data_IF_207120925115
#
_entry.id   IF_207120925115
#
_cell.length_a   1.000
_cell.length_b   1.000
_cell.length_c   1.000
_cell.angle_alpha   90.00
_cell.angle_beta   90.00
_cell.angle_gamma   90.00
#
_symmetry.space_group_name_H-M   'P 1'
#
loop_
_entity.id
_entity.type
_entity.pdbx_description
1 polymer ?
#
# COMPACT_ATOMS: atom_id res chain seq x y z
N UNK A 1 30.84 -5.35 48.12
CA UNK A 1 31.14 -4.94 46.70
C UNK A 1 30.34 -4.17 46.19
N UNK A 2 30.91 -2.72 45.64
CA UNK A 2 30.54 -1.93 44.95
C UNK A 2 30.61 -2.41 43.43
N UNK A 3 29.12 -2.41 42.95
CA UNK A 3 29.33 -2.93 40.90
C UNK A 3 29.28 -1.00 41.10
N UNK A 4 30.14 -0.80 40.52
CA UNK A 4 30.35 0.35 38.79
C UNK A 4 29.39 0.66 38.64
N UNK A 5 28.88 1.73 38.44
CA UNK A 5 27.79 2.27 37.10
C UNK A 5 28.48 2.18 36.03
N UNK A 6 28.15 2.13 35.02
CA UNK A 6 28.69 2.00 33.19
C UNK A 6 28.88 3.66 32.91
N UNK A 7 29.94 3.93 32.91
CA UNK A 7 29.92 5.37 32.29
C UNK A 7 29.18 6.14 31.28
N UNK A 8 28.73 7.41 31.71
CA UNK A 8 27.95 8.12 30.90
C UNK A 8 28.35 8.39 29.54
N UNK A 9 27.77 7.65 28.36
CA UNK A 9 28.40 7.56 27.09
C UNK A 9 28.02 9.06 26.46
N UNK A 10 28.33 9.45 25.30
CA UNK A 10 28.06 11.01 24.54
C UNK A 10 26.84 10.64 24.08
N UNK A 11 26.46 11.93 24.07
CA UNK A 11 24.77 11.96 23.31
C UNK A 11 24.73 11.23 21.53
N UNK A 12 25.87 11.36 20.63
CA UNK A 12 25.82 10.76 19.84
C UNK A 12 26.22 9.00 20.16
N UNK A 13 26.96 8.49 20.70
CA UNK A 13 26.74 7.16 20.79
C UNK A 13 26.05 6.36 21.46
N UNK A 14 24.83 7.10 22.21
CA UNK A 14 24.00 6.71 22.41
C UNK A 14 22.65 6.50 21.48
N UNK A 15 22.80 8.01 20.23
CA UNK A 15 21.71 8.29 19.17
C UNK A 15 22.33 7.13 18.47
N UNK A 16 23.26 6.70 17.99
CA UNK A 16 24.20 5.97 16.89
C UNK A 16 23.71 4.17 17.33
N UNK A 17 23.49 4.06 18.77
CA UNK A 17 23.21 2.79 19.17
C UNK A 17 21.57 2.35 19.02
N UNK A 18 20.70 3.64 19.35
CA UNK A 18 19.73 3.36 19.45
C UNK A 18 19.23 3.50 18.21
N UNK A 19 20.16 4.15 16.85
CA UNK A 19 19.42 3.91 15.49
C UNK A 19 19.80 2.13 14.57
N UNK A 20 20.81 0.97 15.08
CA UNK A 20 21.38 0.12 14.94
C UNK A 20 19.92 -0.93 15.45
N UNK A 21 19.32 -0.71 16.65
CA UNK A 21 18.16 -1.34 16.91
C UNK A 21 17.05 -0.63 17.25
N UNK A 22 16.02 -0.10 16.42
CA UNK A 22 14.86 0.64 17.28
C UNK A 22 13.62 -0.18 17.93
N UNK A 23 13.56 0.43 19.14
CA UNK A 23 12.93 -0.06 19.44
C UNK A 23 10.90 0.54 19.40
N UNK A 24 10.87 0.62 18.66
CA UNK A 24 9.46 1.65 17.85
C UNK A 24 9.46 0.61 16.84
N UNK A 25 7.87 0.61 16.39
CA UNK A 25 7.31 -0.09 15.20
C UNK A 25 7.08 1.17 14.07
N UNK A 26 7.81 0.93 13.25
CA UNK A 26 8.57 1.91 12.10
C UNK A 26 7.35 1.92 10.58
N UNK A 27 7.13 2.65 9.92
CA UNK A 27 6.32 1.79 8.92
C UNK A 27 7.53 2.86 7.41
N UNK A 28 7.86 1.81 6.58
CA UNK A 28 9.14 1.58 5.53
C UNK A 28 7.81 2.58 4.78
N UNK A 29 8.98 3.28 3.12
CA UNK A 29 8.29 3.65 1.94
C UNK A 29 9.29 3.82 1.64
N UNK A 30 9.78 3.27 0.20
CA UNK A 30 10.43 3.75 -0.86
C UNK A 30 11.35 2.30 -1.11
N UNK A 31 12.34 2.60 -1.84
CA UNK A 31 13.73 1.58 -2.44
C UNK A 31 15.10 2.04 -1.25
N UNK A 32 15.48 0.98 -1.12
CA UNK A 32 17.21 0.94 -0.80
C UNK A 32 17.83 1.45 -1.87
N UNK A 33 18.22 2.50 -1.67
CA UNK A 33 19.51 2.90 -2.75
C UNK A 33 21.02 3.24 -1.83
N UNK A 34 21.04 3.39 -0.64
CA UNK A 34 22.07 3.22 -0.19
C UNK A 34 22.22 2.25 1.06
N UNK A 35 23.36 1.74 2.01
CA UNK A 35 23.37 1.86 3.54
C UNK A 35 22.66 1.89 4.25
N UNK A 36 22.97 3.37 4.30
CA UNK A 36 22.51 4.34 4.98
C UNK A 36 20.56 4.31 5.37
N UNK A 37 19.95 4.24 3.83
CA UNK A 37 18.75 4.13 3.53
C UNK A 37 18.08 3.04 4.45
N UNK A 38 18.98 1.73 4.66
CA UNK A 38 18.49 0.95 5.78
C UNK A 38 17.70 1.42 7.20
N UNK A 39 18.14 2.13 7.32
CA UNK A 39 17.94 2.88 8.87
C UNK A 39 17.07 4.39 8.46
N UNK A 40 16.49 4.57 7.51
CA UNK A 40 15.62 5.85 6.81
C UNK A 40 14.20 5.73 7.87
N UNK A 41 13.72 6.29 9.08
CA UNK A 41 12.20 6.28 9.13
C UNK A 41 11.49 6.97 9.10
N UNK A 42 10.45 7.03 8.29
CA UNK A 42 9.43 7.54 7.03
C UNK A 42 8.68 8.28 8.47
N UNK A 43 8.03 7.26 8.97
CA UNK A 43 7.05 7.49 10.09
C UNK A 43 7.23 6.55 11.11
N UNK A 44 7.62 7.58 12.13
CA UNK A 44 7.25 6.43 13.82
C UNK A 44 5.79 6.39 13.91
N UNK A 45 5.19 5.45 14.32
CA UNK A 45 3.79 4.68 14.15
C UNK A 45 3.64 5.09 15.91
N UNK A 46 4.23 4.19 16.46
CA UNK A 46 4.34 4.40 18.32
C UNK A 46 5.27 4.90 19.06
N UNK A 47 5.79 6.04 19.94
CA UNK A 47 6.33 6.20 20.57
C UNK A 47 6.91 5.46 22.13
N UNK A 48 7.53 4.51 21.85
CA UNK A 48 7.55 3.90 23.31
C UNK A 48 8.62 4.71 24.73
N UNK A 49 8.10 3.94 25.76
CA UNK A 49 8.70 4.67 27.17
C UNK A 49 9.96 5.20 27.63
N UNK A 50 10.79 4.51 26.25
CA UNK A 50 12.22 5.60 26.00
C UNK A 50 12.29 6.31 25.51
N UNK A 51 11.74 6.76 24.63
CA UNK A 51 11.21 8.30 24.29
C UNK A 51 10.30 9.06 24.73
N UNK A 52 9.15 8.95 25.65
CA UNK A 52 8.54 9.47 26.52
C UNK A 52 9.74 9.90 27.68
N UNK A 53 10.81 9.09 28.06
CA UNK A 53 11.48 9.54 29.24
C UNK A 53 13.08 10.72 28.59
N UNK A 54 13.25 10.78 27.29
CA UNK A 54 13.76 11.40 26.40
C UNK A 54 13.12 12.67 26.45
N UNK A 55 11.87 12.76 25.92
CA UNK A 55 10.87 14.29 25.84
C UNK A 55 10.64 14.86 27.00
N UNK A 56 10.62 14.12 28.11
CA UNK A 56 10.68 14.44 29.73
C UNK A 56 12.10 15.25 30.27
N UNK A 57 12.83 14.32 29.85
CA UNK A 57 14.46 15.24 29.89
C UNK A 57 14.71 15.90 29.50
N UNK A 58 14.24 16.71 28.48
CA UNK A 58 14.79 17.53 27.50
C UNK A 58 13.56 18.50 27.65
N UNK A 59 12.29 18.43 28.05
CA UNK A 59 11.56 19.32 28.15
C UNK A 59 11.83 19.81 29.77
N UNK A 60 12.47 19.31 30.92
CA UNK A 60 12.94 19.83 31.83
C UNK A 60 14.49 20.90 31.40
N UNK A 61 15.15 20.09 30.56
CA UNK A 61 16.40 21.64 30.34
C UNK A 61 15.82 22.73 30.04
N UNK A 62 15.85 24.02 30.56
CA UNK A 62 15.74 25.16 30.24
C UNK A 62 16.22 25.84 29.08
N UNK A 63 17.44 25.05 29.11
CA UNK A 63 18.75 25.65 28.24
C UNK A 63 18.30 25.33 26.35
N UNK A 64 17.31 24.06 26.54
CA UNK A 64 16.90 23.92 25.01
C UNK A 64 15.69 24.23 24.82
N UNK A 65 15.32 25.00 23.22
CA UNK A 65 14.57 25.22 22.50
C UNK A 65 13.21 23.64 22.35
N UNK A 66 12.10 24.40 22.66
CA UNK A 66 10.88 23.42 21.39
C UNK A 66 11.08 22.89 20.33
N UNK A 67 11.30 23.98 19.02
CA UNK A 67 11.96 23.65 18.00
C UNK A 67 13.52 22.50 17.84
N UNK A 68 14.59 22.71 19.19
CA UNK A 68 15.23 22.06 19.25
C UNK A 68 14.91 20.27 19.82
N UNK A 69 14.46 20.52 20.85
CA UNK A 69 13.76 19.00 21.00
C UNK A 69 13.00 18.18 20.19
N UNK A 70 12.55 19.54 19.51
CA UNK A 70 11.52 18.40 17.66
C UNK A 70 12.76 17.97 16.87
N UNK A 71 13.78 18.72 16.95
CA UNK A 71 14.65 18.26 15.79
C UNK A 71 15.66 17.32 16.50
N UNK A 72 15.97 17.09 17.55
CA UNK A 72 17.09 15.83 18.54
C UNK A 72 16.02 14.48 18.20
N UNK A 73 14.25 14.80 18.75
CA UNK A 73 13.66 13.67 18.73
C UNK A 73 12.92 13.06 16.99
N UNK A 74 13.41 14.07 16.01
CA UNK A 74 13.33 13.92 14.49
C UNK A 74 12.08 14.00 14.53
N UNK A 75 10.86 14.50 15.03
CA UNK A 75 9.19 14.86 14.77
C UNK A 75 9.24 16.46 14.83
N UNK A 76 8.08 16.60 14.35
CA UNK A 76 7.59 17.85 14.32
C UNK A 76 7.03 18.90 14.74
N UNK A 77 7.37 20.44 14.88
CA UNK A 77 7.36 20.96 16.96
C UNK A 77 5.93 20.96 17.40
N UNK A 78 4.72 20.60 16.46
CA UNK A 78 3.28 20.32 16.94
C UNK A 78 3.50 18.76 17.50
N UNK A 79 3.58 18.09 17.15
CA UNK A 79 4.16 16.80 17.45
C UNK A 79 4.79 16.55 18.77
N UNK A 80 5.53 17.59 19.48
CA UNK A 80 6.63 17.63 20.65
C UNK A 80 5.54 17.93 21.96
N UNK A 81 4.58 18.97 21.22
CA UNK A 81 3.79 19.84 22.21
C UNK A 81 2.34 18.56 22.38
N UNK A 82 1.83 18.18 21.64
CA UNK A 82 0.89 16.81 21.49
C UNK A 82 1.84 16.03 22.85
N UNK A 83 3.16 15.41 22.51
CA UNK A 83 3.06 14.65 23.44
C UNK A 83 3.73 15.06 25.18
N UNK A 84 4.19 16.26 24.81
CA UNK A 84 3.98 16.98 26.13
C UNK A 84 2.77 16.97 26.97
N UNK A 85 1.87 16.92 26.26
CA UNK A 85 0.87 17.26 27.28
C UNK A 85 -0.10 15.87 27.07
N UNK A 86 0.30 14.82 26.35
CA UNK A 86 -0.13 13.37 26.95
C UNK A 86 1.17 12.51 27.94
N UNK A 87 1.81 13.25 28.20
CA UNK A 87 2.57 12.79 29.37
C UNK A 87 2.56 13.76 30.60
N UNK A 88 1.47 14.67 30.42
CA UNK A 88 1.24 15.91 31.49
C UNK A 88 2.86 16.77 32.01
N UNK A 89 3.30 16.98 31.26
CA UNK A 89 4.46 17.94 31.60
C UNK A 89 3.99 19.25 31.96
N UNK A 90 5.08 20.07 32.53
CA UNK A 90 4.11 21.51 33.18
C UNK A 90 3.97 23.08 32.03
N UNK A 91 3.15 23.23 32.17
CA UNK A 91 2.64 24.28 30.74
C UNK A 91 2.34 25.52 31.23
N UNK A 92 2.90 26.80 30.80
CA UNK A 92 3.85 26.58 30.59
C UNK A 92 5.33 26.39 30.57
N UNK A 93 6.24 25.84 29.55
CA UNK A 93 7.62 25.02 30.07
C UNK A 93 8.22 26.54 30.79
N UNK A 94 8.91 25.84 31.58
CA UNK A 94 9.84 26.59 32.56
C UNK A 94 10.94 27.37 31.49
N UNK A 95 10.87 28.87 31.67
CA UNK A 95 11.36 29.78 30.72
C UNK A 95 10.65 29.93 29.97
N UNK A 96 9.57 29.90 29.28
CA UNK A 96 8.89 30.33 28.38
C UNK A 96 8.49 31.83 28.62
N UNK A 97 8.22 32.53 27.47
CA UNK A 97 7.87 33.81 27.98
C UNK A 97 6.37 33.96 27.23
N UNK A 98 5.94 32.59 27.19
CA UNK A 98 4.40 32.87 27.30
C UNK A 98 3.36 33.47 28.31
N UNK A 99 2.28 34.72 28.18
CA UNK A 99 1.36 35.19 29.15
C UNK A 99 1.49 34.20 29.71
N UNK A 100 0.86 34.06 30.72
CA UNK A 100 -0.43 33.47 31.57
C UNK A 100 -1.83 33.29 30.93
N UNK A 101 -2.38 32.29 30.70
CA UNK A 101 -3.49 32.10 30.24
C UNK A 101 -4.64 32.92 31.00
N UNK A 102 -6.02 33.70 30.55
CA UNK A 102 -6.54 34.72 31.28
C UNK A 102 -7.61 33.53 32.07
N UNK A 103 -7.99 33.93 33.40
CA UNK A 103 -8.87 32.99 33.88
C UNK A 103 -10.49 32.39 33.20
N UNK A 104 -10.70 33.29 32.41
CA UNK A 104 -11.50 32.90 31.32
C UNK A 104 -11.12 31.87 30.55
N UNK A 105 -10.29 31.55 30.21
CA UNK A 105 -9.38 30.61 29.14
C UNK A 105 -8.90 29.60 30.25
N UNK A 106 -8.25 29.52 31.29
CA UNK A 106 -8.65 28.37 32.39
C UNK A 106 -9.98 27.79 32.60
N UNK A 107 -10.95 28.33 32.77
CA UNK A 107 -12.20 27.85 33.09
C UNK A 107 -12.69 26.74 31.11
N UNK A 108 -12.39 27.94 30.13
CA UNK A 108 -12.97 27.07 29.09
C UNK A 108 -12.25 25.72 28.82
N UNK A 109 -10.81 25.74 29.55
CA UNK A 109 -9.83 24.60 29.46
C UNK A 109 -10.13 23.75 30.04
N UNK A 110 -10.22 23.99 31.35
CA UNK A 110 -10.96 22.89 32.37
C UNK A 110 -12.32 22.28 31.88
N UNK A 111 -13.56 23.29 31.69
CA UNK A 111 -14.48 22.35 31.02
C UNK A 111 -14.59 21.70 29.87
N UNK A 112 -13.11 21.89 28.95
CA UNK A 112 -13.13 21.38 27.97
C UNK A 112 -12.27 20.04 28.28
N UNK A 113 -11.51 19.88 29.17
CA UNK A 113 -10.99 18.69 29.78
C UNK A 113 -11.94 17.57 30.59
N UNK A 114 -13.25 18.45 31.44
CA UNK A 114 -14.02 17.71 32.20
C UNK A 114 -15.00 17.16 31.31
N UNK A 115 -15.25 17.35 30.05
CA UNK A 115 -16.01 16.95 29.20
C UNK A 115 -15.59 15.77 27.97
N UNK A 116 -14.27 15.71 27.82
CA UNK A 116 -13.41 15.02 27.60
C UNK A 116 -13.34 13.87 28.64
N UNK A 117 -12.94 13.92 29.70
CA UNK A 117 -12.86 13.00 30.63
C UNK A 117 -14.13 12.21 31.15
N UNK A 118 -15.27 13.30 30.87
CA UNK A 118 -16.88 12.27 30.91
C UNK A 118 -17.25 11.70 29.54
N UNK A 119 -16.32 11.75 28.48
CA UNK A 119 -16.81 11.17 26.92
C UNK A 119 -16.16 9.71 27.17
N UNK A 120 -14.81 10.43 27.59
CA UNK A 120 -13.88 8.84 27.81
C UNK A 120 -14.46 7.78 28.75
N UNK A 121 -15.04 8.18 29.74
CA UNK A 121 -15.83 7.38 30.18
C UNK A 121 -16.83 6.71 29.95
N UNK A 122 -17.99 7.73 29.19
CA UNK A 122 -18.63 6.50 28.57
C UNK A 122 -18.30 6.08 27.73
N UNK A 123 -17.04 5.48 27.26
CA UNK A 123 -16.53 4.87 26.02
C UNK A 123 -16.52 3.60 27.04
N UNK A 124 -15.53 4.06 27.96
CA UNK A 124 -14.80 3.03 28.90
C UNK A 124 -16.24 2.20 29.54
N UNK A 125 -17.15 3.03 29.76
CA UNK A 125 -18.38 1.82 30.28
C UNK A 125 -19.42 1.28 29.07
N UNK A 126 -19.10 1.82 28.19
CA UNK A 126 -20.01 0.85 26.83
C UNK A 126 -18.62 -0.44 26.23
N UNK A 127 -17.51 -0.45 26.69
CA UNK A 127 -16.61 -1.13 26.60
C UNK A 127 -16.66 -2.69 27.61
N UNK A 128 -16.81 -1.85 28.70
CA UNK A 128 -17.19 -2.86 29.75
C UNK A 128 -18.78 -3.87 29.62
N UNK A 129 -19.69 -2.94 29.39
CA UNK A 129 -21.30 -3.68 28.84
C UNK A 129 -20.61 -4.42 27.72
N UNK A 130 -19.86 -4.21 26.66
CA UNK A 130 -19.68 -5.29 25.76
C UNK A 130 -18.30 -6.24 26.09
N UNK A 131 -17.60 -6.47 27.25
CA UNK A 131 -17.10 -7.20 27.90
C UNK A 131 -17.82 -8.10 28.82
N UNK A 132 -18.92 -8.02 29.62
CA UNK A 132 -20.24 -8.62 30.03
C UNK A 132 -20.85 -9.02 29.26
N UNK A 133 -21.17 -8.66 27.89
CA UNK A 133 -21.78 -9.05 27.26
C UNK A 133 -21.62 -10.71 26.15
N UNK A 134 -20.23 -10.10 26.25
CA UNK A 134 -19.48 -10.95 25.25
C UNK A 134 -18.21 -11.59 25.98
N UNK A 135 -18.05 -12.57 27.12
CA UNK A 135 -16.65 -12.59 27.53
C UNK A 135 -15.97 -13.49 26.64
N UNK A 136 -16.55 -14.43 26.07
CA UNK A 136 -15.50 -15.26 25.16
C UNK A 136 -15.45 -14.77 24.02
N UNK A 137 -15.75 -13.52 23.57
CA UNK A 137 -15.75 -12.97 22.33
C UNK A 137 -14.03 -12.75 22.08
N UNK A 138 -13.48 -13.30 20.73
CA UNK A 138 -12.15 -12.87 20.29
C UNK A 138 -11.65 -11.52 20.08
N UNK A 139 -10.94 -11.07 20.02
CA UNK A 139 -10.61 -9.75 19.79
C UNK A 139 -10.49 -9.27 18.34
N UNK A 140 -10.85 -10.44 17.52
CA UNK A 140 -10.93 -9.89 16.05
C UNK A 140 -12.47 -9.84 15.75
N UNK A 141 -13.38 -10.40 16.39
CA UNK A 141 -14.65 -10.94 15.95
C UNK A 141 -15.72 -9.00 16.60
N UNK A 142 -14.91 -8.89 17.61
CA UNK A 142 -15.04 -7.55 19.21
C UNK A 142 -14.86 -6.14 18.09
N UNK A 143 -13.64 -6.39 17.43
CA UNK A 143 -13.44 -5.18 16.59
C UNK A 143 -13.92 -4.80 15.27
N UNK A 144 -14.50 -6.14 14.67
CA UNK A 144 -15.46 -6.54 13.67
C UNK A 144 -16.83 -5.66 13.70
N UNK A 145 -17.38 -6.07 15.12
CA UNK A 145 -18.90 -5.54 15.76
C UNK A 145 -18.75 -4.54 15.99
N UNK A 146 -17.81 -3.69 16.91
CA UNK A 146 -17.82 -2.39 17.83
C UNK A 146 -16.37 -1.61 17.11
N UNK A 147 -16.67 -1.45 15.96
CA UNK A 147 -14.97 -1.29 14.98
C UNK A 147 -15.18 0.34 15.79
N UNK A 148 -16.48 1.27 15.70
CA UNK A 148 -16.20 2.53 16.20
C UNK A 148 -15.40 2.66 17.50
N UNK A 149 -16.25 1.91 18.74
CA UNK A 149 -16.22 2.17 19.91
C UNK A 149 -14.23 1.60 19.91
N UNK A 150 -13.65 0.55 19.35
CA UNK A 150 -12.71 -0.57 19.19
C UNK A 150 -11.44 1.05 18.90
N UNK A 151 -12.05 1.81 17.69
CA UNK A 151 -10.49 2.29 17.03
C UNK A 151 -10.76 3.31 17.98
N UNK A 152 -11.87 4.04 18.47
CA UNK A 152 -11.71 4.83 18.94
C UNK A 152 -10.81 4.96 20.75
N UNK A 153 -11.31 3.87 21.12
CA UNK A 153 -10.18 3.49 22.84
C UNK A 153 -8.90 3.15 22.20
N UNK A 154 -8.29 2.60 21.12
CA UNK A 154 -7.23 2.44 20.79
C UNK A 154 -6.90 3.69 20.37
N UNK A 155 -7.22 4.93 19.75
CA UNK A 155 -6.89 6.01 19.81
C UNK A 155 -6.17 7.32 20.91
N UNK A 156 -7.24 6.96 22.09
CA UNK A 156 -7.52 8.08 23.00
C UNK A 156 -7.58 7.42 24.13
N UNK A 157 -7.20 6.58 24.37
CA UNK A 157 -7.06 5.34 25.28
C UNK A 157 -6.21 3.97 25.28
N UNK A 158 -5.10 4.22 24.78
CA UNK A 158 -4.68 3.03 24.82
C UNK A 158 -4.07 2.08 25.77
N UNK A 159 -3.67 2.63 26.92
CA UNK A 159 -3.21 1.90 27.58
C UNK A 159 -4.45 1.06 28.93
N UNK A 160 -5.40 1.59 29.33
CA UNK A 160 -6.49 1.18 29.54
C UNK A 160 -7.36 0.07 29.01
N UNK A 161 -7.10 0.90 27.60
CA UNK A 161 -7.87 -0.52 26.35
C UNK A 161 -6.70 -1.49 26.35
N UNK A 162 -5.75 -1.98 26.49
CA UNK A 162 -4.98 -2.99 26.36
C UNK A 162 -5.63 -3.58 27.43
N UNK A 163 -5.25 -3.36 28.67
CA UNK A 163 -5.53 -3.83 29.99
C UNK A 163 -7.20 -4.21 30.20
N UNK A 164 -8.16 -4.00 29.31
CA UNK A 164 -9.38 -4.88 29.36
C UNK A 164 -9.71 -5.15 28.00
N UNK A 165 -8.91 -5.45 27.15
CA UNK A 165 -8.87 -6.51 25.94
C UNK A 165 -9.08 -7.62 26.75
N UNK A 166 -9.66 -8.71 25.96
CA UNK A 166 -9.51 -10.20 26.41
C UNK A 166 -8.21 -10.38 25.96
N UNK A 167 -7.72 -11.88 26.77
CA UNK A 167 -6.50 -12.30 26.52
C UNK A 167 -6.36 -12.63 25.09
N UNK A 168 -5.21 -11.99 24.28
CA UNK A 168 -4.58 -12.42 23.07
C UNK A 168 -4.46 -14.39 23.63
N UNK A 169 -5.46 -15.11 23.08
CA UNK A 169 -5.05 -16.22 22.00
C UNK A 169 -3.87 -16.09 21.15
N UNK A 170 -2.60 -15.28 21.85
CA UNK A 170 -1.78 -16.49 21.05
C UNK A 170 -1.45 -17.56 21.46
N UNK A 171 -1.85 -18.43 20.33
CA UNK A 171 -1.68 -20.61 20.38
C UNK A 171 -0.50 -20.52 20.93
N UNK A 172 0.01 -20.25 21.89
CA UNK A 172 1.10 -20.64 22.73
C UNK A 172 1.35 -22.31 22.23
N UNK A 173 2.24 -23.11 21.44
CA UNK A 173 2.20 -24.45 21.33
C UNK A 173 1.62 -24.91 20.18
N UNK A 174 0.56 -23.72 19.44
CA UNK A 174 0.54 -24.02 18.02
C UNK A 174 1.52 -23.83 17.33
N UNK A 175 2.18 -24.60 16.44
CA UNK A 175 3.34 -24.18 15.22
C UNK A 175 2.49 -23.19 14.15
N UNK A 176 3.38 -22.26 14.05
CA UNK A 176 2.85 -21.24 13.11
C UNK A 176 2.09 -22.05 11.94
N UNK A 177 0.92 -21.70 11.85
CA UNK A 177 0.47 -22.28 10.78
C UNK A 177 0.90 -21.59 9.63
N UNK A 178 1.89 -22.84 9.08
CA UNK A 178 2.91 -22.40 8.11
C UNK A 178 1.99 -22.08 6.80
N UNK A 179 1.90 -20.71 7.01
CA UNK A 179 1.34 -20.24 5.61
C UNK A 179 1.80 -20.55 4.54
N UNK A 180 0.77 -21.46 4.33
CA UNK A 180 0.50 -22.74 2.78
C UNK A 180 2.15 -21.77 1.90
N UNK A 181 3.28 -22.53 1.73
CA UNK A 181 4.30 -21.22 1.30
C UNK A 181 4.19 -21.61 -0.24
N UNK A 182 3.57 -20.86 -0.85
CA UNK A 182 2.57 -20.81 -2.07
C UNK A 182 4.25 -21.15 -3.10
N UNK A 183 3.54 -22.63 -3.54
CA UNK A 183 4.61 -23.13 -4.47
C UNK A 183 4.71 -22.40 -5.52
N UNK A 184 5.82 -21.61 -5.47
CA UNK A 184 6.05 -20.72 -6.96
C UNK A 184 5.87 -21.26 -8.21
N UNK A 185 7.33 -21.96 -7.76
CA UNK A 185 7.13 -23.37 -8.73
C UNK A 185 5.74 -23.72 -9.86
N UNK A 186 5.51 -24.92 -8.77
CA UNK A 186 3.74 -25.12 -9.31
C UNK A 186 2.79 -24.55 -10.13
N UNK A 187 2.91 -22.86 -9.55
CA UNK A 187 1.97 -21.50 -10.37
C UNK A 187 2.12 -21.27 -11.20
N UNK A 188 4.01 -21.07 -11.18
CA UNK A 188 4.27 -20.60 -12.40
C UNK A 188 4.26 -21.38 -14.40
N UNK A 189 4.29 -22.81 -13.73
CA UNK A 189 4.12 -24.15 -14.53
C UNK A 189 2.15 -23.31 -14.91
N UNK A 190 1.53 -23.81 -13.89
CA UNK A 190 0.04 -23.53 -14.31
C UNK A 190 -0.49 -22.22 -14.86
N UNK A 191 0.44 -21.44 -14.18
CA UNK A 191 -0.07 -19.47 -14.87
C UNK A 191 0.38 -20.06 -16.60
N UNK A 192 1.97 -20.55 -16.78
CA UNK A 192 2.36 -20.07 -17.76
C UNK A 192 1.60 -20.73 -18.65
N UNK A 193 0.94 -22.05 -18.59
CA UNK A 193 0.08 -22.91 -19.54
C UNK A 193 -1.17 -22.07 -19.52
N UNK A 194 -1.92 -21.53 -19.16
CA UNK A 194 -2.90 -20.40 -18.94
C UNK A 194 -3.08 -19.90 -19.65
N UNK A 195 -1.65 -18.79 -19.73
CA UNK A 195 -1.12 -17.57 -20.57
C UNK A 195 -1.40 -18.53 -22.25
N UNK A 196 -1.25 -19.61 -22.24
CA UNK A 196 -0.68 -19.93 -24.15
C UNK A 196 -2.57 -20.03 -24.24
N UNK A 197 -3.19 -20.88 -23.40
CA UNK A 197 -3.91 -21.37 -23.70
C UNK A 197 -5.62 -20.05 -24.00
N UNK A 198 -5.42 -19.05 -22.90
CA UNK A 198 -5.62 -17.51 -23.21
C UNK A 198 -5.45 -17.16 -24.40
N UNK A 199 -4.16 -16.74 -24.91
CA UNK A 199 -4.19 -16.68 -26.06
C UNK A 199 -4.20 -16.98 -27.72
N UNK A 200 -4.25 -18.75 -26.92
CA UNK A 200 -4.94 -19.30 -28.43
C UNK A 200 -6.69 -18.92 -28.66
N UNK A 201 -7.15 -18.72 -27.56
CA UNK A 201 -8.35 -18.67 -27.33
C UNK A 201 -8.76 -17.41 -27.71
N UNK A 202 -8.08 -16.39 -27.58
CA UNK A 202 -8.58 -14.91 -28.20
C UNK A 202 -7.71 -14.66 -30.23
N UNK A 203 -7.17 -15.71 -30.21
CA UNK A 203 -6.80 -16.12 -32.06
C UNK A 203 -7.66 -16.94 -32.32
N UNK A 204 -8.60 -17.70 -31.87
CA UNK A 204 -9.82 -18.68 -32.38
C UNK A 204 -10.64 -17.69 -32.55
N UNK A 205 -11.16 -16.74 -31.84
CA UNK A 205 -12.69 -15.66 -31.60
C UNK A 205 -13.18 -15.42 -32.67
N UNK A 206 -14.45 -15.82 -33.35
CA UNK A 206 -14.89 -15.40 -33.99
C UNK A 206 -15.25 -14.14 -34.01
N UNK A 207 -15.53 -13.26 -35.12
CA UNK A 207 -15.34 -12.19 -35.54
C UNK A 207 -14.61 -11.06 -35.03
N UNK A 208 -14.82 -9.78 -34.21
CA UNK A 208 -13.70 -9.00 -34.33
C UNK A 208 -12.20 -9.15 -33.69
N UNK A 209 -11.10 -9.15 -33.70
CA UNK A 209 -10.08 -9.71 -33.27
C UNK A 209 -9.56 -8.39 -31.50
N UNK A 210 -9.64 -9.44 -30.85
CA UNK A 210 -9.21 -8.70 -29.54
C UNK A 210 -7.82 -8.44 -28.88
N UNK A 211 -6.95 -7.84 -29.21
CA UNK A 211 -5.93 -7.72 -28.94
C UNK A 211 -5.25 -8.23 -27.50
N UNK A 212 -4.31 -9.43 -27.64
CA UNK A 212 -3.75 -10.05 -26.45
C UNK A 212 -2.59 -9.14 -26.23
N UNK A 213 -2.98 -8.57 -25.01
CA UNK A 213 -2.28 -7.90 -23.83
C UNK A 213 -2.14 -8.61 -22.99
N UNK A 214 -0.96 -8.50 -22.15
CA UNK A 214 -0.75 -8.95 -20.71
C UNK A 214 -2.12 -8.53 -20.14
N UNK A 215 -2.48 -7.00 -19.93
CA UNK A 215 -4.04 -7.44 -18.97
C UNK A 215 -5.39 -8.01 -19.81
N UNK A 216 -5.45 -7.75 -20.92
CA UNK A 216 -6.60 -8.95 -21.55
C UNK A 216 -6.37 -10.32 -20.66
N UNK A 217 -5.00 -10.92 -20.90
CA UNK A 217 -4.85 -12.64 -20.93
C UNK A 217 -5.33 -12.25 -19.07
N UNK A 218 -4.57 -11.41 -18.72
CA UNK A 218 -4.90 -11.71 -16.76
C UNK A 218 -6.00 -11.50 -16.39
N UNK A 219 -6.95 -10.41 -16.85
CA UNK A 219 -8.02 -10.42 -16.65
C UNK A 219 -9.36 -11.82 -17.03
N UNK A 220 -8.94 -12.49 -18.41
CA UNK A 220 -9.09 -13.70 -18.54
C UNK A 220 -8.84 -15.00 -17.49
N UNK A 221 -7.73 -15.19 -16.97
CA UNK A 221 -7.06 -16.42 -16.06
C UNK A 221 -7.68 -15.75 -14.83
N UNK A 222 -8.17 -14.63 -14.38
CA UNK A 222 -8.44 -13.85 -13.16
C UNK A 222 -7.87 -13.80 -12.38
N UNK A 223 -6.34 -13.74 -12.88
CA UNK A 223 -4.76 -13.46 -12.07
C UNK A 223 -4.49 -12.41 -12.12
N UNK A 224 -5.14 -11.07 -12.73
CA UNK A 224 -4.62 -9.65 -13.39
C UNK A 224 -3.55 -9.09 -12.23
N UNK A 225 -4.16 -9.24 -10.96
CA UNK A 225 -2.70 -8.58 -10.26
C UNK A 225 -1.94 -9.48 -9.55
N UNK A 226 -1.81 -10.63 -9.94
CA UNK A 226 -0.50 -11.21 -9.66
C UNK A 226 0.40 -11.37 -10.61
N UNK A 227 0.02 -11.63 -11.86
CA UNK A 227 0.71 -11.14 -12.68
C UNK A 227 1.40 -9.63 -12.68
N UNK A 228 0.20 -8.51 -12.30
CA UNK A 228 1.27 -7.24 -12.44
C UNK A 228 2.02 -7.31 -10.67
N UNK A 229 1.95 -7.87 -9.97
CA UNK A 229 2.73 -7.35 -8.40
C UNK A 229 3.62 -8.35 -8.69
N UNK A 230 3.64 -9.94 -8.90
CA UNK A 230 4.67 -10.89 -8.41
C UNK A 230 4.89 -11.77 -10.21
N UNK A 231 4.83 -10.98 -10.84
CA UNK A 231 5.94 -11.51 -12.41
C UNK A 231 7.55 -11.71 -12.44
N UNK A 232 8.14 -11.07 -11.27
CA UNK A 232 9.54 -11.11 -11.07
C UNK A 232 9.68 -12.62 -10.18
N UNK A 233 8.86 -13.67 -9.42
CA UNK A 233 8.80 -14.77 -9.00
C UNK A 233 8.18 -15.79 -10.51
N UNK A 234 7.35 -15.38 -11.50
CA UNK A 234 7.04 -16.22 -12.34
C UNK A 234 7.78 -16.21 -13.81
N UNK A 235 9.14 -16.69 -13.91
CA UNK A 235 10.16 -16.82 -14.68
C UNK A 235 9.17 -17.39 -16.33
N UNK A 236 8.39 -18.45 -16.08
CA UNK A 236 7.94 -19.35 -16.88
C UNK A 236 6.38 -18.94 -17.81
N UNK A 237 5.84 -17.94 -16.93
CA UNK A 237 4.77 -17.11 -17.59
C UNK A 237 5.00 -15.92 -17.55
N UNK A 238 6.60 -15.08 -17.62
CA UNK A 238 6.74 -13.69 -18.07
C UNK A 238 7.02 -14.37 -19.18
N UNK A 239 7.95 -15.27 -19.71
CA UNK A 239 8.51 -15.84 -21.09
C UNK A 239 7.08 -16.42 -21.94
N UNK A 240 6.35 -17.13 -21.30
CA UNK A 240 4.97 -17.46 -22.34
C UNK A 240 4.22 -15.73 -22.48
N UNK A 241 4.21 -14.80 -21.64
CA UNK A 241 3.20 -13.75 -21.93
C UNK A 241 4.13 -13.46 -22.88
N UNK A 242 5.69 -12.74 -22.95
CA UNK A 242 6.32 -12.18 -23.81
C UNK A 242 6.59 -12.95 -25.48
N UNK A 243 5.96 -14.34 -25.79
CA UNK A 243 5.60 -14.85 -26.61
C UNK A 243 4.19 -14.78 -27.31
N UNK A 244 3.32 -14.81 -26.25
CA UNK A 244 2.41 -14.50 -26.88
C UNK A 244 1.70 -12.78 -26.87
N UNK A 245 2.54 -11.93 -25.94
CA UNK A 245 1.42 -10.40 -26.10
C UNK A 245 1.97 -9.77 -27.32
N UNK A 246 0.84 -9.40 -28.14
CA UNK A 246 0.54 -8.35 -29.28
C UNK A 246 1.32 -7.14 -29.25
N UNK A 247 2.36 -7.15 -29.71
CA UNK A 247 2.69 -5.58 -30.29
C UNK A 247 1.54 -4.59 -31.11
N UNK A 248 1.89 -3.22 -31.13
CA UNK A 248 0.94 -2.52 -31.54
C UNK A 248 0.24 -2.89 -32.98
N UNK A 249 1.62 -3.08 -33.99
CA UNK A 249 1.72 -3.41 -35.45
C UNK A 249 1.05 -4.54 -35.49
N UNK A 250 1.62 -5.73 -34.97
CA UNK A 250 0.73 -7.46 -34.82
C UNK A 250 -0.67 -7.12 -34.85
N UNK A 251 -1.12 -6.45 -34.01
CA UNK A 251 -2.40 -6.42 -33.44
C UNK A 251 -3.24 -5.34 -34.76
N UNK A 252 -2.55 -4.48 -34.85
CA UNK A 252 -3.28 -3.82 -36.33
C UNK A 252 -2.97 -4.60 -37.47
N UNK A 253 -2.26 -5.26 -38.07
CA UNK A 253 -1.98 -6.33 -38.84
C UNK A 253 -3.35 -7.49 -38.79
N UNK A 254 -3.41 -7.98 -37.96
CA UNK A 254 -4.37 -9.34 -37.67
C UNK A 254 -5.94 -8.61 -37.92
N UNK A 255 -6.06 -7.07 -37.36
CA UNK A 255 -7.57 -6.46 -37.49
C UNK A 255 -7.38 -6.32 -38.99
N UNK A 256 -6.47 -6.15 -39.52
CA UNK A 256 -6.03 -5.52 -41.31
C UNK A 256 -6.64 -6.70 -41.90
N UNK A 257 -6.11 -8.36 -42.00
CA UNK A 257 -6.69 -9.53 -41.97
C UNK A 257 -7.63 -9.76 -41.96
N UNK A 258 -8.42 -9.36 -40.76
CA UNK A 258 -9.77 -9.88 -40.20
C UNK A 258 -11.03 -9.55 -41.73
N UNK A 259 -10.54 -8.01 -41.28
CA UNK A 259 -11.44 -6.98 -42.28
C UNK A 259 -11.28 -7.39 -43.72
N UNK A 260 -9.74 -7.99 -44.44
CA UNK A 260 -9.95 -8.64 -45.96
C UNK A 260 -10.69 -9.45 -45.92
N UNK A 261 -10.23 -10.57 -44.86
CA UNK A 261 -11.65 -11.80 -44.88
C UNK A 261 -12.80 -11.73 -44.90
N UNK A 262 -13.25 -10.55 -44.09
CA UNK A 262 -14.65 -10.35 -44.87
C UNK A 262 -15.26 -9.37 -45.56
N UNK A 263 -13.74 -9.13 -46.45
CA UNK A 263 -14.72 -8.29 -47.96
C UNK A 263 -14.46 -9.38 -49.38
N UNK A 264 -13.70 -10.64 -48.88
CA UNK A 264 -13.36 -11.96 -49.44
C UNK A 264 -14.75 -12.25 -49.47
N UNK A 265 -15.44 -12.74 -48.39
CA UNK A 265 -15.98 -13.81 -47.81
C UNK A 265 -18.01 -12.59 -48.51
N UNK A 266 -17.42 -11.60 -48.11
CA UNK A 266 -18.81 -10.31 -48.91
C UNK A 266 -19.21 -10.47 -50.33
N UNK A 267 -17.42 -10.50 -50.64
CA UNK A 267 -17.12 -9.81 -51.97
C UNK A 267 -17.35 -8.93 -52.99
N UNK A 268 -16.93 -8.35 -52.18
CA UNK A 268 -16.70 -6.45 -52.28
C UNK A 268 -15.69 -6.25 -52.57
N UNK A 269 -15.11 -5.17 -53.31
CA UNK A 269 -14.15 -4.63 -53.45
C UNK A 269 -14.40 -3.16 -52.87
N UNK A 270 -13.63 -2.98 -51.43
CA UNK A 270 -13.23 -1.75 -50.76
C UNK A 270 -12.35 -1.08 -51.55
N UNK A 271 -12.42 0.47 -51.43
CA UNK A 271 -11.76 1.36 -51.32
C UNK A 271 -10.93 1.69 -50.14
N UNK A 272 -9.66 2.10 -50.20
CA UNK A 272 -8.70 1.94 -49.04
C UNK A 272 -8.91 2.79 -47.66
N UNK A 273 -9.59 3.79 -47.68
CA UNK A 273 -10.56 4.10 -46.35
C UNK A 273 -11.65 3.24 -45.78
N UNK A 274 -12.22 2.16 -46.52
CA UNK A 274 -13.48 1.44 -46.55
C UNK A 274 -12.81 0.49 -45.46
N UNK A 275 -11.58 -0.35 -45.96
CA UNK A 275 -11.03 -1.15 -45.20
C UNK A 275 -10.27 -0.92 -43.93
N UNK A 276 -9.42 0.40 -43.72
CA UNK A 276 -9.21 1.29 -42.84
C UNK A 276 -9.79 1.38 -41.97
N UNK A 277 -11.37 1.81 -42.13
CA UNK A 277 -12.59 1.94 -41.25
C UNK A 277 -13.00 0.41 -40.70
N UNK A 278 -13.14 -0.68 -41.30
CA UNK A 278 -13.15 -1.50 -41.10
C UNK A 278 -12.27 -2.36 -40.05
N UNK A 279 -11.07 -2.45 -40.15
CA UNK A 279 -10.37 -2.54 -39.34
C UNK A 279 -9.69 -1.36 -38.08
N UNK A 280 -10.14 -0.46 -38.26
CA UNK A 280 -10.69 0.49 -37.19
C UNK A 280 -9.16 0.90 -36.85
N UNK A 281 -8.22 1.14 -38.05
CA UNK A 281 -6.78 1.76 -37.58
C UNK A 281 -6.76 3.05 -37.65
N UNK A 282 -5.96 3.65 -36.49
CA UNK A 282 -5.50 4.85 -36.88
C UNK A 282 -4.66 5.87 -37.02
N UNK A 283 -4.91 7.35 -37.67
CA UNK A 283 -3.64 7.47 -38.48
C UNK A 283 -2.69 6.96 -38.19
N UNK A 284 -1.91 7.55 -37.04
CA UNK A 284 -0.45 6.79 -36.70
C UNK A 284 -0.28 5.64 -36.52
N UNK A 285 -1.11 4.51 -36.49
CA UNK A 285 -0.65 2.95 -36.57
C UNK A 285 -0.81 3.14 -38.55
N UNK A 286 -1.76 3.44 -39.36
CA UNK A 286 -1.27 3.23 -40.63
C UNK A 286 -0.07 3.75 -41.05
N UNK A 287 0.20 4.60 -40.55
CA UNK A 287 2.07 5.33 -40.58
C UNK A 287 3.03 4.67 -40.54
N UNK A 288 2.92 3.34 -39.62
CA UNK A 288 3.79 1.98 -38.89
C UNK A 288 4.40 1.61 -40.52
N UNK A 289 5.69 1.51 -41.05
CA UNK A 289 5.94 0.61 -42.46
C UNK A 289 5.54 -0.74 -42.54
N UNK A 290 5.54 -1.28 -41.56
CA UNK A 290 5.15 -2.53 -41.65
C UNK A 290 3.20 -2.76 -41.58
N UNK A 291 3.00 -1.81 -41.46
CA UNK A 291 1.50 -1.64 -41.34
C UNK A 291 1.50 -1.46 -42.59
N UNK A 292 2.17 -0.22 -43.21
CA UNK A 292 1.89 0.25 -44.68
C UNK A 292 1.91 -0.75 -45.23
N UNK A 293 2.98 -2.00 -45.50
CA UNK A 293 3.18 -3.03 -46.38
C UNK A 293 2.17 -3.92 -46.34
N UNK A 294 1.86 -4.13 -45.01
CA UNK A 294 0.47 -4.96 -44.75
C UNK A 294 -0.77 -4.47 -45.97
N UNK A 295 -1.29 -3.49 -45.48
CA UNK A 295 -2.59 -2.28 -46.12
C UNK A 295 -2.09 -2.73 -47.40
N UNK A 296 -0.85 -2.65 -48.28
CA UNK A 296 -0.79 -2.76 -49.39
C UNK A 296 -0.68 -3.97 -50.00
N UNK A 297 -0.49 -5.44 -49.43
CA UNK A 297 -0.80 -6.71 -49.54
C UNK A 297 -2.13 -7.05 -49.47
N UNK A 298 -2.86 -6.31 -48.39
CA UNK A 298 -4.52 -6.49 -48.57
C UNK A 298 -5.23 -6.05 -49.61
N UNK A 299 -4.99 -4.69 -49.99
CA UNK A 299 -4.96 -4.15 -51.22
C UNK A 299 -5.22 -5.21 -52.88
N UNK A 300 -3.94 -5.33 -52.66
CA UNK A 300 -3.85 -6.37 -53.43
C UNK A 300 -4.23 -8.09 -53.88
N UNK A 301 -4.39 -8.33 -52.46
CA UNK A 301 -5.32 -9.66 -52.46
C UNK A 301 -6.86 -9.23 -52.77
N UNK A 302 -7.63 -8.68 -52.48
CA UNK A 302 -8.17 -7.99 -52.78
C UNK A 302 -8.97 -7.64 -54.85
N UNK A 303 -7.86 -7.47 -55.63
CA UNK A 303 -7.93 -6.69 -56.46
C UNK A 303 -9.05 -7.96 -57.66
N UNK A 304 -8.39 -9.22 -57.42
CA UNK A 304 -9.76 -9.83 -58.75
C UNK A 304 -10.92 -9.79 -58.08
N UNK A 305 -11.79 -8.86 -56.72
CA UNK A 305 -12.94 -8.91 -56.44
C UNK A 305 -13.43 -7.32 -57.60
N UNK A 306 -12.73 -6.49 -58.07
CA UNK A 306 -12.73 -5.39 -58.98
C UNK A 306 -13.37 -5.79 -60.22
N UNK A 307 -12.81 -6.63 -60.60
CA UNK A 307 -13.68 -6.81 -61.75
C UNK A 307 -14.99 -8.02 -61.94
N UNK A 308 -15.22 -8.41 -61.33
CA UNK A 308 -16.41 -9.58 -60.96
C UNK A 308 -17.67 -8.85 -61.09
#
# INVERSE_FOLDING_TARGET
MIEALPPLLSSDEAMQQLMRHPPYDNSRTGPDSTELDRFRIDKLKCYGSVWSAALTQFWLDESLSVPEIARRLGVSFDTVKRHAAKLKLPFPRPGSQLKPLSEAQKLQAFNTIEMASSTLEIYRQEWMEVRTNYPEASRKWLRQKFNRLYVWLEQYDEQWFEEHLPPCFCRVGIPPIQSTRVDWLSRDLQLAAAVRESAHRFLHTTGRPIWITRTTIGKDIGQRTLIQKEIHKLPLTASALAEVVETQPEYAIRRLEWATECFLQEKIYPQRWQLLQRASLKPYTVALPSVQRAIEAALASLEPLRND
#
